data_IF_852009164582
#
_entry.id   IF_852009164582
#
_cell.length_a   1.000
_cell.length_b   1.000
_cell.length_c   1.000
_cell.angle_alpha   90.00
_cell.angle_beta   90.00
_cell.angle_gamma   90.00
#
_symmetry.space_group_name_H-M   'P 1'
#
loop_
_entity.id
_entity.type
_entity.pdbx_description
1 polymer ?
#
# COMPACT_ATOMS: atom_id res chain seq x y z
N UNK A 1 47.86 -31.65 42.26
CA UNK A 1 47.64 -30.74 41.43
C UNK A 1 45.94 -30.50 40.75
N UNK A 2 45.65 -29.23 41.42
CA UNK A 2 44.18 -29.03 40.96
C UNK A 2 44.03 -28.11 40.00
N UNK A 3 43.05 -28.83 38.35
CA UNK A 3 42.87 -28.10 37.63
C UNK A 3 41.87 -26.95 38.02
N UNK A 4 41.79 -25.88 38.49
CA UNK A 4 40.74 -24.90 38.17
C UNK A 4 40.27 -24.52 36.86
N UNK A 5 39.06 -25.50 36.18
CA UNK A 5 38.39 -24.61 35.14
C UNK A 5 37.92 -23.16 35.14
N UNK A 6 38.06 -22.37 34.48
CA UNK A 6 37.75 -21.06 34.36
C UNK A 6 36.53 -21.11 33.01
N UNK A 7 35.29 -21.06 33.96
CA UNK A 7 33.97 -20.82 33.36
C UNK A 7 33.88 -18.75 32.13
N UNK A 8 34.58 -19.26 31.76
CA UNK A 8 34.09 -17.95 30.55
C UNK A 8 32.75 -17.85 30.41
N UNK A 9 31.60 -17.09 30.99
CA UNK A 9 30.74 -16.56 30.70
C UNK A 9 30.59 -15.61 29.72
N UNK A 10 30.30 -16.06 28.24
CA UNK A 10 30.10 -15.82 27.04
C UNK A 10 28.75 -14.47 27.39
N UNK A 11 28.75 -13.30 28.00
CA UNK A 11 27.52 -12.33 27.15
C UNK A 11 27.43 -12.29 26.34
N UNK A 12 26.12 -13.09 25.63
CA UNK A 12 26.13 -12.94 24.14
C UNK A 12 25.30 -11.25 24.08
N UNK A 13 26.03 -10.50 23.96
CA UNK A 13 25.04 -9.42 23.65
C UNK A 13 24.33 -9.76 22.29
N UNK A 14 22.66 -9.17 22.60
CA UNK A 14 21.75 -9.64 21.90
C UNK A 14 22.09 -8.77 21.04
N UNK A 15 22.57 -8.05 19.99
CA UNK A 15 22.32 -6.79 18.97
C UNK A 15 20.60 -6.81 18.66
N UNK A 16 19.84 -6.36 19.07
CA UNK A 16 18.43 -6.17 18.51
C UNK A 16 18.53 -5.99 17.23
N UNK A 17 18.24 -6.86 15.93
CA UNK A 17 19.06 -5.90 14.67
C UNK A 17 17.60 -5.93 14.71
N UNK A 18 17.29 -4.47 14.48
CA UNK A 18 15.86 -4.20 14.32
C UNK A 18 15.89 -4.38 12.46
N UNK A 19 14.88 -4.82 12.66
CA UNK A 19 14.39 -5.46 11.04
C UNK A 19 14.27 -3.66 9.89
N UNK A 20 15.32 -3.58 9.17
CA UNK A 20 14.17 -2.35 8.51
C UNK A 20 12.80 -2.40 7.64
N UNK A 21 11.97 -1.85 8.20
CA UNK A 21 10.85 -1.56 7.30
C UNK A 21 10.87 -1.82 5.76
N UNK A 22 9.91 -2.43 5.39
CA UNK A 22 9.77 -2.58 3.48
C UNK A 22 8.68 -1.09 3.22
N UNK A 23 9.26 -0.37 2.51
CA UNK A 23 8.95 0.95 1.63
C UNK A 23 8.33 0.67 0.90
N UNK A 24 6.97 1.25 0.76
CA UNK A 24 6.18 1.57 -0.35
C UNK A 24 6.14 2.97 -0.63
N UNK A 25 5.80 3.23 -2.12
CA UNK A 25 5.38 4.45 -2.86
C UNK A 25 4.30 4.62 -2.81
N UNK A 26 4.08 5.82 -1.93
CA UNK A 26 2.51 5.82 -1.78
C UNK A 26 1.95 6.67 -3.64
N UNK A 27 1.55 5.85 -3.64
CA UNK A 27 0.36 6.81 -5.24
C UNK A 27 1.64 6.27 -6.25
N UNK A 28 2.57 5.95 -6.04
CA UNK A 28 3.47 5.55 -6.86
C UNK A 28 5.52 6.26 -5.94
N UNK A 29 5.44 7.85 -6.36
CA UNK A 29 6.00 8.64 -5.87
C UNK A 29 5.77 10.28 -5.61
N UNK A 30 6.57 11.41 -5.22
CA UNK A 30 6.46 12.31 -5.11
C UNK A 30 6.86 13.10 -6.99
N UNK A 31 7.40 12.39 -7.38
CA UNK A 31 8.04 12.51 -8.90
C UNK A 31 6.84 12.39 -9.95
N UNK A 32 6.07 13.00 -10.49
CA UNK A 32 4.86 12.80 -11.16
C UNK A 32 4.08 12.91 -11.03
N UNK A 33 2.51 13.26 -11.57
CA UNK A 33 1.13 13.43 -11.47
C UNK A 33 0.73 11.98 -10.30
N UNK A 34 0.20 11.80 -9.02
CA UNK A 34 0.16 10.68 -8.35
C UNK A 34 -0.76 9.66 -9.23
N UNK A 35 -0.21 8.24 -9.20
CA UNK A 35 -1.78 7.09 -9.52
C UNK A 35 -1.41 7.35 -10.56
N UNK A 36 0.20 7.71 -11.75
CA UNK A 36 0.32 7.55 -13.06
C UNK A 36 1.70 6.69 -13.29
N UNK A 37 1.66 6.38 -14.13
CA UNK A 37 3.06 5.47 -14.63
C UNK A 37 4.50 6.11 -14.38
N UNK A 38 4.68 7.40 -14.75
CA UNK A 38 5.94 8.27 -14.36
C UNK A 38 6.11 7.90 -13.01
N UNK A 39 4.51 8.43 -11.75
CA UNK A 39 4.94 8.46 -10.98
C UNK A 39 5.37 6.78 -10.00
N UNK A 40 4.69 5.92 -10.47
CA UNK A 40 5.22 4.25 -10.63
C UNK A 40 6.14 4.48 -10.84
N UNK A 41 6.96 4.40 -12.22
CA UNK A 41 8.31 4.41 -12.65
C UNK A 41 9.45 5.24 -11.51
N UNK A 42 9.31 6.21 -11.43
CA UNK A 42 9.88 6.80 -10.27
C UNK A 42 9.89 6.09 -9.32
N UNK A 43 9.21 5.87 -8.35
CA UNK A 43 8.70 4.97 -6.80
C UNK A 43 9.77 3.61 -6.94
N UNK A 44 9.90 3.43 -8.09
CA UNK A 44 10.66 2.03 -8.62
C UNK A 44 11.83 2.56 -8.74
N UNK A 45 12.27 2.98 -9.59
CA UNK A 45 13.19 3.02 -10.42
C UNK A 45 14.54 4.26 -9.36
N UNK A 46 13.94 5.71 -8.96
CA UNK A 46 14.51 6.30 -8.91
C UNK A 46 14.60 6.35 -6.79
N UNK A 47 13.59 6.02 -6.28
CA UNK A 47 13.66 5.92 -5.15
C UNK A 47 14.03 4.28 -4.21
N UNK A 48 13.86 3.38 -5.06
CA UNK A 48 14.10 1.71 -5.74
C UNK A 48 13.19 0.95 -4.25
N UNK A 49 11.95 1.89 -4.66
CA UNK A 49 10.63 1.31 -2.89
C UNK A 49 10.73 -0.03 -3.55
N UNK A 50 10.17 -1.00 -2.93
CA UNK A 50 10.07 -2.43 -2.87
C UNK A 50 8.67 -3.10 -2.97
N UNK A 51 7.86 -1.95 -2.75
CA UNK A 51 6.24 -1.97 -3.12
C UNK A 51 5.78 -0.76 -3.53
N UNK A 52 4.85 -0.45 -4.60
CA UNK A 52 4.20 0.52 -4.92
C UNK A 52 2.74 0.62 -4.64
N UNK A 53 2.18 1.66 -4.26
CA UNK A 53 0.63 1.87 -3.72
C UNK A 53 -0.10 2.27 -4.42
N UNK A 54 -1.04 2.22 -4.88
CA UNK A 54 -2.27 2.49 -5.92
C UNK A 54 -3.60 2.67 -4.89
N UNK A 55 -4.47 3.15 -5.94
CA UNK A 55 -5.96 4.02 -5.48
C UNK A 55 -6.24 2.99 -6.47
N UNK A 56 -7.44 2.10 -6.32
CA UNK A 56 -8.13 1.96 -7.48
C UNK A 56 -9.77 2.47 -7.72
N UNK A 57 -9.87 2.97 -8.88
CA UNK A 57 -11.44 3.21 -9.13
C UNK A 57 -12.11 2.68 -10.35
N UNK A 58 -13.31 2.26 -10.66
CA UNK A 58 -13.94 1.54 -11.45
C UNK A 58 -14.42 3.07 -12.29
N UNK A 59 -14.75 2.53 -14.10
CA UNK A 59 -14.64 3.76 -14.79
C UNK A 59 -16.45 3.40 -15.23
N UNK A 60 -17.21 4.28 -16.00
CA UNK A 60 -18.61 3.71 -16.65
C UNK A 60 -18.61 2.42 -17.29
N UNK A 61 -17.78 1.54 -17.93
CA UNK A 61 -17.33 0.51 -18.51
C UNK A 61 -16.78 -0.36 -17.48
N UNK A 62 -16.72 -0.25 -16.79
CA UNK A 62 -16.03 -1.01 -15.86
C UNK A 62 -14.49 -1.52 -15.99
N UNK A 63 -13.74 -0.71 -16.60
CA UNK A 63 -12.37 -0.67 -16.01
C UNK A 63 -11.97 -0.07 -15.15
N UNK A 64 -10.83 -0.86 -14.84
CA UNK A 64 -10.14 -0.52 -13.67
C UNK A 64 -8.86 0.40 -13.31
N UNK A 65 -8.77 2.21 -12.92
CA UNK A 65 -7.81 3.09 -13.15
C UNK A 65 -7.51 2.63 -11.91
N UNK A 66 -6.05 3.89 -11.66
CA UNK A 66 -5.57 4.47 -10.93
C UNK A 66 -5.90 5.92 -10.59
N UNK A 67 -6.57 6.07 -9.49
CA UNK A 67 -7.22 7.54 -8.90
C UNK A 67 -7.39 7.36 -7.25
N UNK A 68 -7.54 8.52 -6.88
CA UNK A 68 -7.73 8.45 -5.51
C UNK A 68 -8.90 9.14 -5.07
N UNK A 69 -9.47 10.03 -5.68
CA UNK A 69 -11.19 10.68 -5.38
C UNK A 69 -12.25 10.10 -6.45
N UNK A 70 -13.33 10.57 -6.48
CA UNK A 70 -14.38 9.88 -7.29
C UNK A 70 -14.34 11.18 -8.43
N UNK A 71 -13.52 11.80 -8.69
CA UNK A 71 -13.25 13.18 -9.82
C UNK A 71 -11.72 13.27 -9.78
N UNK A 72 -11.85 14.00 -11.16
CA UNK A 72 -10.77 14.35 -11.73
C UNK A 72 -10.54 15.64 -11.59
N UNK A 73 -10.62 16.61 -10.82
CA UNK A 73 -11.00 17.93 -10.04
C UNK A 73 -8.79 18.14 -9.46
N UNK A 74 -8.28 17.38 -8.88
CA UNK A 74 -6.90 17.17 -8.31
C UNK A 74 -6.13 17.07 -9.51
N UNK A 75 -6.45 16.52 -10.65
CA UNK A 75 -6.01 16.34 -12.51
C UNK A 75 -6.17 17.57 -12.65
N UNK A 76 -6.75 18.77 -12.33
CA UNK A 76 -7.21 20.00 -13.62
C UNK A 76 -8.60 19.78 -13.93
N UNK A 77 -9.77 18.78 -13.69
CA UNK A 77 -11.07 18.22 -14.39
C UNK A 77 -12.22 18.53 -13.54
N UNK A 78 -12.34 19.60 -13.45
CA UNK A 78 -13.36 19.84 -11.74
C UNK A 78 -14.94 19.35 -12.13
N UNK A 79 -15.65 18.56 -13.25
CA UNK A 79 -16.20 18.13 -13.74
C UNK A 79 -16.56 16.74 -14.38
N UNK A 80 -15.31 16.00 -14.52
CA UNK A 80 -15.10 14.64 -14.66
C UNK A 80 -14.65 13.44 -13.73
N UNK A 81 -16.45 13.18 -13.39
CA UNK A 81 -16.26 11.64 -12.57
C UNK A 81 -16.00 10.53 -13.27
N UNK A 82 -15.42 9.89 -12.49
CA UNK A 82 -14.71 8.53 -13.24
C UNK A 82 -15.81 7.29 -13.26
N UNK A 83 -16.05 7.50 -12.59
CA UNK A 83 -17.83 6.20 -12.93
C UNK A 83 -18.84 6.54 -13.58
N UNK A 84 -19.04 8.19 -14.18
CA UNK A 84 -19.63 8.30 -15.05
C UNK A 84 -18.56 8.44 -16.60
N UNK A 85 -17.74 8.44 -16.28
CA UNK A 85 -16.97 8.42 -18.10
C UNK A 85 -16.23 7.18 -18.26
N UNK A 86 -16.15 6.58 -19.18
CA UNK A 86 -15.30 5.62 -20.35
C UNK A 86 -14.01 5.24 -20.46
N UNK A 87 -13.33 5.04 -20.06
CA UNK A 87 -12.05 4.99 -20.09
C UNK A 87 -11.23 5.33 -21.25
N UNK A 88 -11.85 5.18 -22.56
CA UNK A 88 -11.58 5.61 -23.72
C UNK A 88 -11.34 7.47 -23.52
N UNK A 89 -12.20 7.60 -23.31
CA UNK A 89 -12.60 9.60 -22.37
C UNK A 89 -11.67 10.04 -21.68
N UNK A 90 -11.32 9.31 -20.37
CA UNK A 90 -10.62 9.67 -19.29
C UNK A 90 -8.85 9.55 -19.98
N UNK A 91 -8.83 8.59 -20.92
CA UNK A 91 -7.60 8.66 -21.80
C UNK A 91 -7.03 9.60 -22.65
N UNK A 92 -8.25 10.16 -23.37
CA UNK A 92 -7.74 11.64 -23.57
C UNK A 92 -7.87 12.55 -23.09
N UNK A 93 -7.74 12.73 -21.68
CA UNK A 93 -7.57 13.70 -21.02
C UNK A 93 -6.30 13.37 -20.50
N UNK A 94 -5.31 15.11 -20.31
CA UNK A 94 -4.29 15.68 -19.76
C UNK A 94 -4.32 15.98 -17.89
N UNK A 95 -4.10 15.05 -17.26
CA UNK A 95 -3.92 15.40 -15.44
C UNK A 95 -2.76 16.34 -15.93
N UNK A 96 -2.88 17.31 -14.55
CA UNK A 96 -2.19 18.19 -14.46
C UNK A 96 -2.05 18.14 -12.98
N UNK A 97 -0.80 18.28 -12.42
CA UNK A 97 -0.41 18.22 -10.83
C UNK A 97 0.42 19.21 -10.73
N UNK A 98 0.66 20.35 -9.53
CA UNK A 98 1.98 20.81 -9.38
C UNK A 98 2.49 20.09 -7.15
N UNK A 99 3.30 20.02 -7.84
CA UNK A 99 3.51 18.72 -6.20
C UNK A 99 5.17 19.65 -5.73
N UNK A 100 5.26 19.86 -4.86
CA UNK A 100 6.75 20.80 -4.57
C UNK A 100 7.31 21.82 -5.73
N UNK A 101 6.71 22.66 -6.06
CA UNK A 101 6.48 23.98 -7.06
C UNK A 101 7.21 23.30 -9.14
N UNK A 102 7.11 21.81 -8.79
CA UNK A 102 7.05 21.36 -10.35
C UNK A 102 5.68 20.92 -10.36
N UNK A 103 5.64 21.47 -11.92
CA UNK A 103 4.26 21.32 -12.61
C UNK A 103 4.58 19.84 -13.43
N UNK A 104 3.70 18.74 -13.19
CA UNK A 104 3.86 17.20 -14.00
C UNK A 104 2.24 17.44 -14.77
N UNK A 105 2.53 16.56 -15.84
CA UNK A 105 1.48 16.46 -16.54
C UNK A 105 1.43 14.45 -17.12
N UNK A 106 0.50 14.09 -17.02
CA UNK A 106 0.10 12.83 -17.70
C UNK A 106 -1.20 12.24 -17.69
N UNK A 107 -1.41 10.77 -18.37
CA UNK A 107 -2.78 10.56 -18.76
C UNK A 107 -2.96 9.83 -17.34
N UNK A 108 -4.45 9.17 -17.67
CA UNK A 108 -5.04 8.29 -16.33
C UNK A 108 -3.96 7.17 -16.46
N UNK A 109 -3.51 6.01 -15.46
CA UNK A 109 -3.16 5.15 -15.20
C UNK A 109 -3.88 4.05 -15.19
N UNK A 110 -4.34 2.81 -16.34
CA UNK A 110 -5.14 2.00 -15.79
C UNK A 110 -4.26 0.46 -14.68
N UNK A 111 -5.24 -0.28 -13.98
CA UNK A 111 -4.15 -1.09 -13.52
C UNK A 111 -4.01 -2.04 -13.79
N UNK A 112 -3.91 -2.19 -15.06
CA UNK A 112 -3.65 -3.60 -16.35
C UNK A 112 -1.84 -3.01 -15.81
N UNK A 113 -1.71 -1.36 -16.99
CA UNK A 113 -0.58 -0.90 -17.12
C UNK A 113 0.57 -0.86 -15.40
N UNK A 114 0.18 -0.49 -14.30
CA UNK A 114 0.20 -0.45 -12.88
C UNK A 114 0.79 -2.15 -12.76
N UNK A 115 0.33 -2.69 -12.82
CA UNK A 115 0.58 -4.16 -12.58
C UNK A 115 1.66 -4.19 -13.68
N UNK A 116 1.51 -4.15 -14.93
CA UNK A 116 3.01 -4.52 -15.67
C UNK A 116 4.42 -3.77 -15.08
N UNK A 117 4.24 -2.56 -14.88
CA UNK A 117 5.35 -1.71 -13.85
C UNK A 117 5.59 -2.27 -12.87
N UNK A 118 4.89 -2.76 -11.72
CA UNK A 118 5.31 -3.45 -10.68
C UNK A 118 6.00 -4.79 -11.09
N UNK A 119 5.65 -5.57 -12.16
CA UNK A 119 6.41 -6.77 -12.86
C UNK A 119 8.07 -6.26 -13.31
N UNK A 120 7.59 -5.56 -14.16
CA UNK A 120 8.48 -5.26 -15.10
C UNK A 120 10.09 -4.32 -14.35
N UNK A 121 9.66 -3.95 -12.66
CA UNK A 121 10.51 -3.22 -11.80
C UNK A 121 10.77 -4.36 -10.77
N UNK A 122 10.08 -5.75 -10.87
CA UNK A 122 10.01 -6.08 -9.66
C UNK A 122 9.44 -6.08 -8.08
N UNK A 123 8.84 -5.20 -8.14
CA UNK A 123 8.05 -4.03 -6.83
C UNK A 123 6.70 -5.48 -6.64
N UNK A 124 6.28 -5.42 -5.49
CA UNK A 124 4.79 -5.80 -5.34
C UNK A 124 3.61 -4.88 -5.04
N UNK A 125 2.38 -5.08 -5.59
CA UNK A 125 1.29 -4.14 -5.70
C UNK A 125 0.87 -4.02 -4.49
N UNK A 126 0.36 -2.68 -4.10
CA UNK A 126 -0.38 -2.71 -2.97
C UNK A 126 -1.30 -2.04 -3.63
N UNK A 127 -2.86 -2.50 -3.61
CA UNK A 127 -3.91 -1.94 -4.53
C UNK A 127 -5.37 -1.75 -3.42
N UNK A 128 -4.92 -0.35 -3.23
CA UNK A 128 -6.11 0.16 -2.14
C UNK A 128 -7.35 0.59 -2.78
N UNK A 129 -8.66 -0.26 -2.64
CA UNK A 129 -9.79 -0.71 -2.96
C UNK A 129 -10.43 1.09 -2.29
N UNK A 130 -10.97 1.76 -3.24
CA UNK A 130 -11.43 3.02 -3.01
C UNK A 130 -12.72 2.35 -2.93
N UNK A 131 -13.72 2.99 -2.21
CA UNK A 131 -15.38 3.01 -2.71
C UNK A 131 -15.94 3.37 -4.01
N UNK A 132 -15.85 2.34 -4.86
CA UNK A 132 -16.23 2.42 -6.18
C UNK A 132 -17.24 1.28 -6.79
N UNK A 133 -17.75 1.73 -7.55
CA UNK A 133 -18.74 0.56 -8.50
C UNK A 133 -18.57 -0.49 -8.80
N UNK A 134 -19.20 -2.13 -8.10
CA UNK A 134 -18.76 -3.33 -8.33
C UNK A 134 -17.39 -3.15 -7.36
N UNK A 135 -16.74 -2.66 -6.57
CA UNK A 135 -15.86 -3.05 -5.74
C UNK A 135 -15.91 -1.71 -4.52
N UNK A 136 -17.13 -2.47 -3.16
CA UNK A 136 -17.15 -2.06 -1.88
C UNK A 136 -17.85 -2.76 -1.05
N UNK A 137 -17.75 -2.36 0.26
CA UNK A 137 -18.67 -2.97 1.09
C UNK A 137 -19.75 -3.84 0.87
N UNK A 138 -20.90 -3.99 -0.12
CA UNK A 138 -22.09 -4.00 -0.91
C UNK A 138 -22.01 -4.49 -1.89
N UNK A 139 -20.91 -4.52 -2.59
CA UNK A 139 -20.97 -5.02 -4.10
C UNK A 139 -19.36 -5.11 -4.87
N UNK A 140 -18.98 -6.48 -5.03
CA UNK A 140 -17.67 -6.79 -5.61
C UNK A 140 -17.65 -7.23 -7.10
N UNK A 141 -18.92 -7.47 -7.32
CA UNK A 141 -18.83 -7.47 -8.40
C UNK A 141 -18.06 -7.48 -9.98
N UNK A 142 -17.30 -6.71 -9.95
CA UNK A 142 -15.89 -6.23 -10.57
C UNK A 142 -14.83 -6.78 -9.95
N UNK A 143 -14.76 -6.97 -8.60
CA UNK A 143 -13.50 -7.54 -7.98
C UNK A 143 -12.83 -8.87 -8.68
N UNK A 144 -13.73 -9.50 -9.47
CA UNK A 144 -13.15 -11.07 -10.41
C UNK A 144 -12.09 -10.40 -11.48
N UNK A 145 -12.67 -9.20 -11.88
CA UNK A 145 -11.92 -8.82 -13.56
C UNK A 145 -10.58 -7.94 -12.92
N UNK A 146 -10.35 -7.10 -11.45
CA UNK A 146 -9.44 -6.85 -10.71
C UNK A 146 -8.61 -7.80 -10.49
N UNK A 147 -8.75 -8.99 -9.73
CA UNK A 147 -7.94 -10.35 -9.53
C UNK A 147 -7.69 -10.85 -10.63
N UNK A 148 -8.31 -10.87 -12.21
CA UNK A 148 -7.94 -11.25 -13.88
C UNK A 148 -6.29 -10.51 -13.61
N UNK A 149 -6.44 -9.73 -13.43
CA UNK A 149 -5.05 -8.53 -14.15
C UNK A 149 -4.12 -8.99 -13.00
N UNK A 150 -4.54 -8.72 -11.94
CA UNK A 150 -2.96 -9.77 -11.20
C UNK A 150 -2.85 -10.89 -11.49
N UNK A 151 -3.97 -11.68 -11.72
CA UNK A 151 -3.25 -12.87 -12.23
C UNK A 151 -2.65 -13.19 -12.99
N UNK A 152 -3.05 -12.19 -14.55
CA UNK A 152 -2.64 -11.76 -15.53
C UNK A 152 -0.72 -11.89 -15.56
N UNK A 153 -0.90 -10.88 -14.67
CA UNK A 153 0.47 -10.43 -14.44
C UNK A 153 1.58 -11.16 -13.39
N UNK A 154 0.77 -12.71 -13.43
CA UNK A 154 1.58 -13.57 -12.31
C UNK A 154 2.00 -13.06 -10.41
N UNK A 155 1.31 -11.84 -10.40
CA UNK A 155 1.55 -11.13 -8.76
C UNK A 155 0.91 -11.63 -7.88
N UNK A 156 -0.11 -12.73 -8.12
CA UNK A 156 -1.03 -12.94 -6.79
C UNK A 156 -0.56 -13.40 -5.39
N UNK A 157 0.80 -13.73 -5.34
CA UNK A 157 1.22 -14.19 -3.79
C UNK A 157 1.89 -12.79 -3.38
N UNK A 158 2.44 -11.94 -3.95
CA UNK A 158 2.87 -10.79 -3.91
C UNK A 158 2.05 -9.73 -3.53
N UNK A 159 1.08 -9.24 -4.12
CA UNK A 159 0.05 -8.45 -4.27
C UNK A 159 -0.95 -8.59 -2.57
N UNK A 160 -0.87 -7.23 -2.43
CA UNK A 160 -1.32 -6.55 -1.39
C UNK A 160 -2.54 -6.04 -1.04
N UNK A 161 -4.20 -6.60 -0.63
CA UNK A 161 -5.18 -5.70 -0.69
C UNK A 161 -5.33 -4.84 0.31
N UNK A 162 -5.28 -3.44 -0.03
CA UNK A 162 -5.42 -2.36 1.36
C UNK A 162 -6.56 -1.91 1.22
N UNK A 163 -7.48 -1.87 2.01
CA UNK A 163 -8.85 -1.37 2.10
C UNK A 163 -9.18 -0.84 4.11
N UNK A 164 -10.32 0.10 3.65
CA UNK A 164 -10.73 0.22 5.27
C UNK A 164 -12.26 -0.72 5.53
N UNK A 165 -12.76 -0.96 4.05
CA UNK A 165 -14.25 -1.84 4.15
C UNK A 165 -14.52 -3.34 4.64
N UNK A 166 -14.43 -3.62 5.69
CA UNK A 166 -13.93 -4.86 6.51
C UNK A 166 -14.65 -6.10 5.26
N UNK A 167 -15.65 -5.82 4.92
CA UNK A 167 -17.23 -6.72 4.11
C UNK A 167 -16.40 -7.19 3.41
N UNK A 168 -15.18 -6.23 2.14
CA UNK A 168 -14.85 -6.37 1.50
C UNK A 168 -13.68 -7.24 1.24
N UNK A 169 -12.70 -7.30 2.58
CA UNK A 169 -11.56 -8.10 2.83
C UNK A 169 -12.30 -9.20 3.75
N UNK A 170 -13.17 -9.75 4.68
CA UNK A 170 -13.96 -10.61 4.59
C UNK A 170 -14.03 -11.74 3.27
N UNK A 171 -14.68 -10.52 2.26
CA UNK A 171 -15.33 -11.63 0.59
C UNK A 171 -13.87 -11.59 0.04
N UNK A 172 -13.20 -11.28 0.14
CA UNK A 172 -11.59 -11.37 -0.52
C UNK A 172 -10.83 -12.50 0.12
N UNK A 173 -10.71 -12.62 1.23
CA UNK A 173 -10.63 -14.15 2.62
C UNK A 173 -10.95 -14.96 2.18
N UNK A 174 -12.18 -14.75 1.83
CA UNK A 174 -12.77 -16.25 1.80
C UNK A 174 -13.11 -16.82 0.37
N UNK A 175 -13.08 -15.75 -0.99
CA UNK A 175 -12.42 -16.29 -2.47
C UNK A 175 -11.09 -16.45 -2.89
N UNK A 176 -10.34 -15.62 -2.32
CA UNK A 176 -9.25 -14.95 -3.04
C UNK A 176 -8.37 -15.59 -1.94
N UNK A 177 -7.73 -16.58 -1.10
CA UNK A 177 -7.20 -16.64 0.12
C UNK A 177 -5.92 -16.47 0.06
N UNK A 178 -5.14 -16.33 -1.09
CA UNK A 178 -3.83 -16.64 -1.24
C UNK A 178 -3.35 -15.14 -1.41
N UNK A 179 -4.44 -14.24 -1.84
CA UNK A 179 -4.14 -12.23 -1.43
C UNK A 179 -3.60 -12.22 -0.23
N UNK A 180 -2.86 -10.91 0.00
CA UNK A 180 -2.58 -10.94 1.18
C UNK A 180 -3.22 -9.67 1.04
N UNK A 181 -3.57 -9.06 2.79
CA UNK A 181 -4.79 -7.94 3.17
C UNK A 181 -4.17 -7.30 3.58
N UNK A 182 -4.53 -5.98 3.83
CA UNK A 182 -4.19 -5.03 4.79
C UNK A 182 -5.57 -4.38 5.03
N UNK A 183 -5.90 -4.32 6.64
CA UNK A 183 -6.94 -3.14 6.99
C UNK A 183 -6.61 -1.80 7.15
N UNK A 184 -6.95 -0.97 6.59
CA UNK A 184 -6.78 0.43 6.37
C UNK A 184 -7.35 1.32 7.81
N UNK A 185 -6.74 1.72 8.59
CA UNK A 185 -7.35 2.81 9.64
C UNK A 185 -6.44 3.72 10.25
N UNK A 186 -7.53 4.90 10.47
CA UNK A 186 -6.60 6.41 11.38
C UNK A 186 -6.24 5.85 12.49
N UNK A 187 -7.25 5.38 13.28
CA UNK A 187 -6.93 4.81 14.70
C UNK A 187 -7.22 3.28 15.03
N UNK A 188 -7.12 2.66 15.48
CA UNK A 188 -7.23 1.21 15.66
C UNK A 188 -7.44 0.89 17.77
N UNK A 189 -8.59 -0.20 17.49
CA UNK A 189 -8.81 -0.90 18.53
C UNK A 189 -8.63 -2.07 18.76
N UNK A 190 -8.69 -2.51 20.18
CA UNK A 190 -8.32 -3.73 20.27
C UNK A 190 -8.96 -4.93 19.38
N UNK A 191 -10.21 -4.49 19.03
CA UNK A 191 -11.01 -5.39 18.45
C UNK A 191 -11.12 -5.21 17.00
N UNK A 192 -10.02 -3.98 16.23
CA UNK A 192 -9.69 -4.33 14.81
C UNK A 192 -8.14 -5.43 14.53
N UNK A 193 -7.18 -5.55 15.93
CA UNK A 193 -6.32 -6.24 15.89
C UNK A 193 -6.86 -7.43 15.95
N UNK A 194 -7.63 -8.07 16.89
CA UNK A 194 -8.02 -9.46 16.92
C UNK A 194 -8.92 -9.87 15.60
N UNK A 195 -9.63 -8.70 15.06
CA UNK A 195 -10.07 -9.26 13.71
C UNK A 195 -8.82 -9.21 12.40
N UNK A 196 -8.12 -8.61 12.26
CA UNK A 196 -7.03 -8.75 11.75
C UNK A 196 -6.09 -10.43 11.89
N UNK A 197 -6.17 -10.64 13.17
CA UNK A 197 -5.38 -11.88 13.51
C UNK A 197 -6.45 -12.89 12.68
N UNK A 198 -8.17 -12.81 13.07
CA UNK A 198 -8.79 -14.23 12.94
C UNK A 198 -9.16 -13.96 11.44
N UNK A 199 -8.99 -13.04 10.76
CA UNK A 199 -9.11 -13.09 9.33
C UNK A 199 -7.72 -13.55 8.71
N UNK A 200 -6.42 -13.09 8.78
CA UNK A 200 -5.14 -13.13 8.76
C UNK A 200 -4.99 -12.26 7.59
N UNK A 201 -5.86 -10.71 8.21
CA UNK A 201 -5.26 -9.59 7.46
C UNK A 201 -4.05 -8.66 8.33
N UNK A 202 -3.02 -8.04 7.81
CA UNK A 202 -2.28 -7.33 8.58
C UNK A 202 -3.06 -6.00 8.86
N UNK A 203 -2.24 -4.79 8.83
CA UNK A 203 -3.23 -3.52 9.40
C UNK A 203 -2.20 -2.28 9.19
N UNK A 204 -2.89 -1.61 8.38
CA UNK A 204 -2.58 -0.57 7.94
C UNK A 204 -2.64 1.03 8.92
N UNK A 205 -1.79 1.85 9.27
CA UNK A 205 -2.62 2.45 10.25
C UNK A 205 -1.61 4.36 9.98
N UNK A 206 -2.30 5.09 9.92
CA UNK A 206 -1.83 6.54 10.28
C UNK A 206 -1.20 6.27 11.33
N UNK A 207 0.32 7.18 10.72
CA UNK A 207 1.86 6.89 12.01
C UNK A 207 1.77 7.85 12.83
N UNK A 208 0.42 8.85 13.40
CA UNK A 208 0.38 9.11 14.39
C UNK A 208 0.13 8.92 15.27
N UNK A 209 -0.32 7.85 15.12
CA UNK A 209 -1.40 6.86 16.18
C UNK A 209 -0.51 5.69 16.15
N UNK A 210 1.00 5.22 15.92
CA UNK A 210 1.15 4.08 16.38
C UNK A 210 2.76 4.26 17.03
N UNK A 211 2.43 3.87 18.23
CA UNK A 211 3.02 3.73 19.89
C UNK A 211 3.74 1.89 19.98
N UNK A 212 4.49 2.02 20.74
CA UNK A 212 5.13 0.91 20.88
C UNK A 212 4.17 -0.42 21.20
N UNK A 213 3.98 -0.25 22.13
CA UNK A 213 2.57 -1.12 22.64
C UNK A 213 2.13 -1.66 21.75
N UNK A 214 1.35 -0.90 20.69
CA UNK A 214 0.37 -1.10 19.61
C UNK A 214 1.04 -2.48 18.88
N UNK A 215 2.34 -1.85 18.30
CA UNK A 215 3.34 -2.85 17.87
C UNK A 215 2.93 -3.96 17.98
N UNK A 216 3.92 -4.20 19.46
CA UNK A 216 3.88 -5.04 20.58
C UNK A 216 2.54 -6.48 20.69
N UNK A 217 1.76 -5.76 20.65
CA UNK A 217 0.61 -6.36 20.54
C UNK A 217 -0.02 -6.50 19.10
N UNK A 218 0.59 -6.08 18.14
CA UNK A 218 -0.42 -6.45 16.57
C UNK A 218 0.85 -8.02 16.32
N UNK A 219 2.02 -7.97 17.14
CA UNK A 219 2.72 -9.28 16.95
C UNK A 219 2.98 -10.26 17.61
N UNK A 220 2.46 -9.75 18.60
CA UNK A 220 1.56 -11.13 19.64
C UNK A 220 0.78 -12.01 19.10
N UNK A 221 0.01 -11.76 18.19
CA UNK A 221 -1.06 -11.82 17.48
C UNK A 221 -0.80 -12.61 15.78
N UNK A 222 0.58 -12.39 15.33
CA UNK A 222 1.11 -12.58 14.39
C UNK A 222 0.70 -11.25 12.96
N UNK A 223 0.02 -10.17 13.40
CA UNK A 223 -0.22 -8.70 12.76
C UNK A 223 0.76 -8.09 12.17
N UNK A 224 0.95 -7.72 11.36
CA UNK A 224 2.04 -6.90 10.87
C UNK A 224 1.41 -5.49 10.63
N UNK A 225 2.19 -4.33 11.11
CA UNK A 225 2.09 -3.37 10.86
C UNK A 225 3.00 -2.89 10.37
N UNK A 226 1.70 -1.83 9.34
CA UNK A 226 2.21 -0.85 8.27
C UNK A 226 1.61 0.36 8.58
N UNK A 227 2.39 1.82 8.00
CA UNK A 227 2.39 2.90 8.63
C UNK A 227 2.26 3.84 7.21
N UNK A 228 1.00 4.82 7.02
CA UNK A 228 1.09 5.82 6.17
C UNK A 228 0.66 7.59 6.57
N UNK A 229 0.97 8.60 6.05
CA UNK A 229 1.83 8.77 5.06
C UNK A 229 3.24 9.46 5.67
N UNK A 230 4.45 8.82 5.35
CA UNK A 230 5.62 8.96 6.35
C UNK A 230 6.41 9.63 5.52
N UNK A 231 6.47 11.30 5.75
CA UNK A 231 6.98 12.23 5.17
C UNK A 231 8.01 12.90 5.68
N UNK A 232 8.92 12.02 6.86
CA UNK A 232 9.47 12.90 7.87
C UNK A 232 10.69 11.80 8.20
N UNK A 233 12.01 12.00 8.12
CA UNK A 233 12.75 11.04 8.98
C UNK A 233 12.78 10.81 10.48
N UNK A 234 12.42 11.63 11.26
CA UNK A 234 12.05 11.44 12.76
C UNK A 234 10.72 10.55 13.08
N UNK A 235 9.72 11.22 12.01
CA UNK A 235 8.76 9.92 12.27
C UNK A 235 9.23 8.31 11.95
N UNK A 236 9.74 8.78 10.79
CA UNK A 236 10.24 7.11 10.11
C UNK A 236 11.52 6.13 10.83
N UNK A 237 12.28 7.30 11.55
CA UNK A 237 13.18 6.54 12.98
C UNK A 237 11.98 5.80 14.08
N UNK A 238 11.06 6.77 14.41
CA UNK A 238 10.48 6.29 15.77
C UNK A 238 9.72 5.09 15.15
N UNK A 239 9.32 4.72 13.79
CA UNK A 239 8.39 3.72 13.24
C UNK A 239 9.24 2.45 13.28
N UNK A 240 10.22 2.83 12.95
CA UNK A 240 11.64 1.49 12.88
C UNK A 240 11.68 1.26 14.09
N UNK A 241 12.04 2.29 15.17
CA UNK A 241 12.42 1.74 16.82
C UNK A 241 11.11 1.01 17.04
N UNK A 242 9.71 1.36 16.91
CA UNK A 242 8.16 0.64 16.72
C UNK A 242 8.50 -0.83 16.20
N UNK A 243 9.33 -0.98 15.74
CA UNK A 243 9.33 -2.07 14.80
C UNK A 243 7.73 -2.18 13.69
N UNK A 244 7.41 -1.24 13.18
CA UNK A 244 6.99 -1.05 11.69
C UNK A 244 7.35 -1.87 11.03
N UNK A 245 6.51 -3.07 10.17
CA UNK A 245 7.12 -3.37 9.37
C UNK A 245 7.04 -3.22 7.83
N UNK A 246 5.92 -2.09 7.31
CA UNK A 246 6.13 -1.70 6.41
C UNK A 246 5.83 0.29 6.65
N UNK A 247 6.38 0.76 5.33
CA UNK A 247 5.97 2.41 5.66
C UNK A 247 5.83 2.70 4.28
N UNK A 248 4.73 3.45 4.10
CA UNK A 248 4.25 4.03 3.20
C UNK A 248 4.83 5.15 2.88
N UNK A 249 5.22 6.11 2.06
CA UNK A 249 5.80 7.50 1.78
C UNK A 249 5.84 8.19 0.41
N UNK A 250 5.64 9.83 0.39
CA UNK A 250 5.74 9.75 -1.17
C UNK A 250 7.02 10.18 -1.57
N UNK A 251 7.64 10.11 -0.25
CA UNK A 251 9.33 10.66 -1.34
C UNK A 251 10.53 10.73 -0.17
N UNK A 252 10.26 9.48 0.66
CA UNK A 252 11.78 9.35 1.40
C UNK A 252 12.37 8.14 0.85
N UNK A 253 13.88 8.72 0.79
CA UNK A 253 14.57 7.93 0.24
C UNK A 253 14.83 6.49 1.38
N UNK A 254 15.03 5.52 0.96
CA UNK A 254 15.73 4.31 1.25
C UNK A 254 17.13 4.55 2.02
N UNK A 255 17.46 4.08 3.10
CA UNK A 255 18.10 4.07 4.33
C UNK A 255 18.83 3.19 4.20
#
# INVERSE_FOLDING_TARGET
MKKIILAICLIGALTNCTKQPTMIGHRGSLLGVENTEEAFINGAKHFGYQGLECDVKTTLDGQCVCWHDNDLKRGGHDSVFIAETTLDSLLSLTLTQTRKDVTYTATICTVDRYLEICKEYNVFPVVELKWATGINNNDMTLFPSLYALIEKHGLVEEAVILTSMRKSLEYIRTHYPQLQCQYLRQTVKDEDVQWCHDWKANISIQHANIHQELVEKCDSLGVQVAAWTVNNDSIYNRLVDCGCAFITTDYLEIK
#
